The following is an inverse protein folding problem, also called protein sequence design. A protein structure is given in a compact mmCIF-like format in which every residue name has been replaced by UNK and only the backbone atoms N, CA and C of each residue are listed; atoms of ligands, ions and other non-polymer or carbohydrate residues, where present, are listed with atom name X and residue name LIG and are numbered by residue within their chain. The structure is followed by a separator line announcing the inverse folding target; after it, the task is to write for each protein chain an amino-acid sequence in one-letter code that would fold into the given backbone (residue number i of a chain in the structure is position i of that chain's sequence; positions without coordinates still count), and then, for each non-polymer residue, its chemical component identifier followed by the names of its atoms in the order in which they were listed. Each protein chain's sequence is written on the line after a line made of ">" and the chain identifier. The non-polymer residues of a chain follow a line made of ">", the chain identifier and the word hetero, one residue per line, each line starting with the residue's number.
data_IF_211695909476
#
_entry.id   IF_211695909476
#
_cell.length_a   1.000
_cell.length_b   1.000
_cell.length_c   1.000
_cell.angle_alpha   90.00
_cell.angle_beta   90.00
_cell.angle_gamma   90.00
#
_symmetry.space_group_name_H-M   'P 1'
#
loop_
_entity.id
_entity.type
_entity.pdbx_description
1 polymer ?
#
# COMPACT_ATOMS: atom_id res chain seq x y z
N UNK A 1 16.48 -12.84 1.58
CA UNK A 1 16.11 -11.75 1.87
C UNK A 1 14.67 -11.27 0.62
N UNK A 2 13.70 -10.96 1.63
CA UNK A 2 12.50 -10.16 0.56
C UNK A 2 12.93 -8.47 0.09
N UNK A 3 12.11 -8.51 -0.91
CA UNK A 3 12.24 -6.80 -1.24
C UNK A 3 10.64 -6.06 -0.89
N UNK A 4 11.23 -5.04 -0.06
CA UNK A 4 9.96 -4.23 0.68
C UNK A 4 9.82 -3.43 -1.25
N UNK A 5 8.57 -2.96 -1.58
CA UNK A 5 7.91 -2.15 -2.39
C UNK A 5 7.35 -1.27 -1.72
N UNK A 6 7.78 0.23 -1.74
CA UNK A 6 7.02 1.31 -0.73
C UNK A 6 6.48 2.56 -1.84
N UNK A 7 5.16 2.67 -1.96
CA UNK A 7 4.51 3.65 -2.42
C UNK A 7 3.82 4.57 -2.04
N UNK A 8 4.81 5.77 -2.52
CA UNK A 8 4.04 7.48 -2.05
C UNK A 8 2.59 7.76 -2.14
N UNK A 9 2.37 8.89 -1.51
CA UNK A 9 1.17 9.07 -1.35
C UNK A 9 0.52 10.20 -2.57
N UNK A 10 -0.29 10.74 -2.68
CA UNK A 10 -0.81 11.59 -3.40
C UNK A 10 -0.10 12.60 -3.25
N UNK A 11 0.41 13.68 -4.47
CA UNK A 11 1.15 14.90 -4.64
C UNK A 11 2.99 14.40 -4.15
N UNK A 12 3.08 13.00 -3.91
CA UNK A 12 4.24 12.59 -3.04
C UNK A 12 5.26 12.32 -4.65
N UNK A 13 6.42 11.82 -3.97
CA UNK A 13 7.58 11.39 -4.76
C UNK A 13 8.29 10.35 -4.31
N UNK A 14 8.98 9.28 -5.14
CA UNK A 14 9.85 7.95 -4.65
C UNK A 14 10.90 8.82 -3.63
N UNK A 15 11.23 9.90 -3.60
CA UNK A 15 12.37 10.42 -2.59
C UNK A 15 11.79 11.18 -1.66
N UNK A 16 10.43 11.55 -1.92
CA UNK A 16 9.35 11.72 -0.50
C UNK A 16 9.64 10.63 0.80
N UNK A 17 8.77 9.48 0.39
CA UNK A 17 8.56 8.87 1.04
C UNK A 17 9.83 7.54 1.57
N UNK A 18 11.34 7.75 0.47
CA UNK A 18 12.12 7.14 0.76
C UNK A 18 12.69 7.05 2.53
N UNK A 19 12.68 7.64 3.18
CA UNK A 19 12.95 8.11 4.43
C UNK A 19 12.80 6.86 5.69
N UNK A 20 10.79 7.17 5.44
CA UNK A 20 9.81 5.92 6.12
C UNK A 20 10.15 4.79 5.69
N UNK A 21 10.02 4.53 4.24
CA UNK A 21 10.74 3.36 3.69
C UNK A 21 11.82 2.64 4.02
N UNK A 22 13.04 3.34 4.12
CA UNK A 22 14.52 3.14 4.72
C UNK A 22 14.46 2.92 6.15
N UNK A 23 13.83 3.32 7.10
CA UNK A 23 13.30 3.30 8.15
C UNK A 23 12.80 1.76 8.46
N UNK A 24 11.84 1.42 7.79
CA UNK A 24 11.10 0.21 7.73
C UNK A 24 12.08 -0.58 7.53
N UNK A 25 13.26 -0.59 7.01
CA UNK A 25 14.07 -2.18 6.21
C UNK A 25 15.03 -2.26 7.60
N UNK A 26 14.40 -3.87 7.55
CA UNK A 26 15.73 -4.46 8.06
C UNK A 26 17.21 -4.89 7.62
N UNK A 27 17.85 -5.03 8.21
CA UNK A 27 19.34 -5.50 7.37
C UNK A 27 19.49 -6.68 6.56
N UNK A 28 19.17 -6.13 5.44
CA UNK A 28 19.86 -7.28 4.32
C UNK A 28 18.45 -7.34 3.68
N UNK A 29 17.21 -6.29 3.28
CA UNK A 29 16.42 -6.58 2.49
C UNK A 29 16.58 -5.82 0.80
N UNK A 30 15.45 -5.81 0.07
CA UNK A 30 16.09 -4.73 -1.03
C UNK A 30 15.12 -3.93 -0.67
N UNK A 31 15.26 -2.94 -1.30
CA UNK A 31 13.71 -1.56 -1.32
C UNK A 31 13.82 -1.11 -2.64
N UNK A 32 12.38 -1.23 -3.01
CA UNK A 32 12.14 -0.53 -4.39
C UNK A 32 11.27 0.79 -4.04
N UNK A 33 11.42 1.81 -4.74
CA UNK A 33 10.52 2.92 -4.55
C UNK A 33 9.91 3.50 -5.47
N UNK A 34 9.03 2.79 -6.07
CA UNK A 34 8.28 3.07 -7.59
C UNK A 34 7.47 4.83 -7.27
N UNK A 35 8.16 5.18 -8.38
CA UNK A 35 7.31 6.92 -9.24
C UNK A 35 6.57 6.93 -9.60
N UNK A 36 5.50 7.57 -9.09
CA UNK A 36 4.41 7.87 -9.83
C UNK A 36 4.25 8.65 -11.50
N UNK A 37 3.82 8.49 -12.78
CA UNK A 37 3.68 9.03 -13.56
C UNK A 37 3.06 9.91 -13.94
N UNK A 38 2.21 10.29 -13.32
CA UNK A 38 1.17 11.22 -13.78
C UNK A 38 1.29 12.50 -12.54
N UNK A 39 1.91 13.80 -13.67
CA UNK A 39 2.15 14.75 -12.67
C UNK A 39 0.76 15.47 -12.07
N UNK A 40 0.78 15.62 -10.72
CA UNK A 40 -0.48 16.33 -10.04
C UNK A 40 -0.23 17.67 -9.99
N UNK A 41 -1.18 18.45 -10.42
CA UNK A 41 -1.39 19.99 -10.09
C UNK A 41 -0.31 20.76 -9.72
N UNK A 42 -0.51 20.86 -8.64
CA UNK A 42 -0.05 21.22 -7.25
C UNK A 42 1.69 21.03 -7.35
N UNK A 43 1.86 19.94 -7.16
CA UNK A 43 3.42 19.11 -6.85
C UNK A 43 3.18 17.48 -6.89
N UNK A 44 4.38 17.31 -7.37
CA UNK A 44 4.70 15.61 -7.21
C UNK A 44 3.99 15.06 -8.26
N UNK A 45 3.59 13.63 -8.02
CA UNK A 45 3.11 12.75 -9.00
C UNK A 45 1.88 11.69 -8.07
N UNK A 46 0.79 10.93 -8.97
CA UNK A 46 -0.50 10.88 -8.59
C UNK A 46 -0.07 9.66 -9.35
N UNK A 47 -0.43 8.27 -8.59
CA UNK A 47 -1.16 6.96 -9.37
C UNK A 47 -2.02 6.96 -10.03
N UNK A 48 -3.11 8.08 -9.50
CA UNK A 48 -4.41 8.26 -10.38
C UNK A 48 -5.07 9.66 -10.02
N UNK A 49 -5.25 10.26 -10.99
CA UNK A 49 -5.97 11.34 -10.81
C UNK A 49 -7.81 10.96 -10.45
N UNK A 50 -8.51 12.43 -9.84
CA UNK A 50 -9.73 12.27 -9.82
C UNK A 50 -10.56 13.56 -9.62
N UNK A 51 -11.63 14.23 -9.87
CA UNK A 51 -12.14 15.02 -9.70
C UNK A 51 -13.58 14.95 -8.56
N UNK A 52 -13.61 14.12 -8.70
CA UNK A 52 -15.06 13.79 -7.21
C UNK A 52 -14.25 13.48 -6.43
N UNK A 53 -14.60 13.69 -5.11
CA UNK A 53 -14.58 13.55 -3.47
C UNK A 53 -14.04 12.29 -3.29
N UNK A 54 -13.01 12.49 -2.48
CA UNK A 54 -12.51 11.19 -1.87
C UNK A 54 -13.04 9.86 -1.52
N UNK A 55 -14.38 10.28 -0.95
CA UNK A 55 -15.87 9.50 -0.58
C UNK A 55 -16.07 8.63 -1.70
N UNK A 56 -16.27 8.92 -2.61
CA UNK A 56 -16.93 8.40 -3.79
C UNK A 56 -15.72 6.69 -4.84
N UNK A 57 -16.50 5.87 -4.99
CA UNK A 57 -15.60 5.17 -5.89
C UNK A 57 -15.29 5.82 -6.92
N UNK A 58 -13.89 5.92 -7.42
CA UNK A 58 -13.22 6.15 -9.13
C UNK A 58 -14.00 5.97 -10.27
N UNK A 59 -14.33 6.71 -11.14
CA UNK A 59 -15.12 6.67 -12.72
C UNK A 59 -13.52 5.37 -13.47
N UNK A 60 -14.27 5.53 -14.31
CA UNK A 60 -13.22 4.52 -15.53
C UNK A 60 -12.17 5.05 -15.52
N UNK A 61 -11.51 6.46 -15.84
CA UNK A 61 -10.46 7.17 -15.93
C UNK A 61 -9.57 7.13 -15.55
N UNK A 62 -10.10 7.00 -13.91
CA UNK A 62 -9.22 7.25 -12.83
C UNK A 62 -8.84 5.94 -12.56
N UNK A 63 -9.65 5.29 -12.93
CA UNK A 63 -9.66 3.13 -13.11
C UNK A 63 -8.84 2.90 -13.58
N UNK A 64 -8.56 3.68 -15.11
CA UNK A 64 -7.48 3.19 -16.44
C UNK A 64 -6.05 3.37 -15.73
N UNK A 65 -5.96 4.37 -14.71
CA UNK A 65 -5.16 5.24 -14.37
C UNK A 65 -4.34 4.43 -13.19
N UNK A 66 -4.81 4.13 -12.75
CA UNK A 66 -4.55 2.71 -11.11
C UNK A 66 -4.44 1.58 -12.24
N UNK A 67 -4.93 1.30 -13.18
CA UNK A 67 -4.27 -0.24 -13.74
C UNK A 67 -2.95 -0.29 -14.28
N UNK A 68 -2.66 1.38 -15.26
CA UNK A 68 -1.32 1.75 -16.21
C UNK A 68 -0.39 1.70 -15.18
N UNK A 69 -0.60 2.24 -13.82
CA UNK A 69 0.04 2.35 -12.87
C UNK A 69 0.67 1.41 -12.24
N UNK A 70 -0.17 0.10 -12.10
CA UNK A 70 -0.01 -1.37 -11.79
C UNK A 70 0.73 -2.07 -12.60
N UNK A 71 0.38 -2.12 -14.03
CA UNK A 71 1.60 -2.77 -15.13
C UNK A 71 2.94 -1.67 -14.74
N UNK A 72 3.06 -0.57 -15.11
CA UNK A 72 4.70 0.29 -14.70
C UNK A 72 5.22 -0.44 -13.21
N UNK A 73 4.63 -0.40 -12.06
CA UNK A 73 5.39 -1.09 -10.95
C UNK A 73 5.74 -2.67 -10.92
N UNK A 74 4.92 -3.29 -11.49
CA UNK A 74 5.35 -4.94 -11.66
C UNK A 74 5.82 -5.17 -12.77
N UNK A 75 6.59 -3.96 -13.89
CA UNK A 75 7.59 -3.96 -14.94
C UNK A 75 8.56 -3.69 -13.84
N UNK A 76 8.74 -2.87 -12.83
CA UNK A 76 9.87 -2.02 -12.38
C UNK A 76 9.84 -3.43 -11.52
N UNK A 77 9.21 -3.58 -10.79
CA UNK A 77 9.50 -5.14 -9.77
C UNK A 77 10.21 -6.31 -10.61
N UNK A 78 9.79 -6.81 -11.65
CA UNK A 78 10.31 -7.74 -12.62
C UNK A 78 11.47 -7.17 -13.05
N UNK A 79 12.25 -6.40 -13.60
CA UNK A 79 13.53 -5.91 -13.57
C UNK A 79 13.96 -5.75 -12.12
N UNK A 80 13.97 -5.55 -11.57
CA UNK A 80 14.95 -5.14 -10.24
C UNK A 80 14.98 -6.05 -9.33
N UNK A 81 13.66 -6.96 -9.40
CA UNK A 81 13.85 -8.43 -7.96
C UNK A 81 12.62 -9.17 -8.90
N UNK A 82 13.67 -9.56 -10.05
CA UNK A 82 12.25 -10.98 -10.81
C UNK A 82 12.24 -12.14 -9.90
N UNK A 83 12.77 -12.58 -8.84
CA UNK A 83 12.52 -13.48 -8.10
C UNK A 83 12.64 -13.58 -6.80
N UNK A 84 12.22 -12.29 -6.14
CA UNK A 84 12.32 -12.29 -4.45
C UNK A 84 11.23 -12.17 -4.16
N UNK A 85 10.91 -12.84 -2.99
CA UNK A 85 9.67 -12.17 -2.19
C UNK A 85 9.50 -10.89 -1.87
N UNK A 86 8.13 -10.80 -1.34
CA UNK A 86 7.50 -8.92 -1.53
C UNK A 86 6.97 -8.79 -0.63
N UNK A 87 6.98 -7.99 0.40
CA UNK A 87 6.39 -6.70 1.12
C UNK A 87 6.01 -5.99 0.19
N UNK A 88 4.92 -5.42 0.18
CA UNK A 88 4.24 -4.54 -0.65
C UNK A 88 3.81 -3.40 0.42
N UNK A 89 4.03 -2.15 0.45
CA UNK A 89 3.63 -1.28 1.21
C UNK A 89 3.43 0.32 0.62
N UNK A 90 2.84 1.02 1.38
CA UNK A 90 2.64 2.42 0.59
C UNK A 90 1.75 3.30 1.54
N UNK A 91 1.81 4.46 1.93
CA UNK A 91 0.95 5.43 2.13
C UNK A 91 -0.06 6.39 1.50
N UNK A 92 -1.22 6.08 1.83
CA UNK A 92 -2.85 6.89 1.50
C UNK A 92 -2.90 6.61 -0.05
N UNK A 93 -2.78 6.98 -1.25
CA UNK A 93 -2.83 6.90 -2.50
C UNK A 93 -1.85 5.29 -2.97
N UNK A 94 -0.84 5.07 -2.50
CA UNK A 94 0.38 4.12 -2.57
C UNK A 94 0.12 2.49 -1.69
N UNK A 95 -0.76 3.27 -0.44
CA UNK A 95 -1.44 1.84 0.22
C UNK A 95 -2.58 1.13 -0.42
N UNK A 96 -3.26 2.10 -1.18
CA UNK A 96 -4.27 1.46 -2.12
C UNK A 96 -3.90 0.67 -3.29
N UNK A 97 -2.68 1.28 -3.83
CA UNK A 97 -1.95 0.65 -4.72
C UNK A 97 -1.16 -0.99 -4.13
N UNK A 98 -0.61 -0.80 -3.39
CA UNK A 98 -0.30 -2.00 -2.82
C UNK A 98 -1.47 -3.07 -2.72
N UNK A 99 -2.51 -3.11 -2.07
CA UNK A 99 -3.80 -3.70 -2.34
C UNK A 99 -4.19 -3.90 -4.09
N UNK A 100 -3.77 -2.87 -5.20
CA UNK A 100 -3.94 -3.51 -6.29
C UNK A 100 -2.95 -4.77 -6.91
N UNK A 101 -1.68 -4.05 -6.47
CA UNK A 101 -0.30 -5.01 -6.61
C UNK A 101 -0.81 -6.32 -6.21
N UNK A 102 -0.81 -6.12 -5.23
CA UNK A 102 -0.87 -7.87 -4.18
C UNK A 102 -2.30 -8.33 -5.36
N UNK A 103 -3.19 -8.03 -5.50
CA UNK A 103 -3.88 -9.02 -6.67
C UNK A 103 -3.38 -9.06 -8.04
N UNK A 104 -2.44 -8.51 -8.56
CA UNK A 104 -2.04 -8.88 -9.95
C UNK A 104 -0.96 -10.41 -10.00
N UNK A 105 -1.45 -11.06 -10.81
CA UNK A 105 -1.27 -12.77 -11.19
C UNK A 105 0.14 -12.86 -11.51
N UNK A 106 0.91 -12.22 -11.80
CA UNK A 106 2.51 -12.24 -12.31
C UNK A 106 3.61 -12.12 -11.07
N UNK A 107 2.63 -11.05 -9.81
CA UNK A 107 3.35 -10.97 -8.53
C UNK A 107 2.68 -11.46 -7.52
N UNK A 108 1.41 -12.04 -7.09
CA UNK A 108 0.81 -12.66 -6.02
C UNK A 108 1.24 -13.34 -5.23
N UNK A 109 1.86 -14.55 -5.67
CA UNK A 109 2.83 -15.32 -5.32
C UNK A 109 3.54 -15.32 -4.85
N UNK A 110 4.21 -14.48 -4.85
CA UNK A 110 5.41 -13.83 -4.15
C UNK A 110 5.10 -13.14 -2.93
N UNK A 111 4.32 -12.16 -2.43
CA UNK A 111 3.86 -11.22 -1.73
C UNK A 111 3.98 -12.06 -0.55
N UNK A 112 4.70 -11.58 0.70
CA UNK A 112 4.79 -11.94 1.91
C UNK A 112 3.88 -11.22 3.00
N UNK A 113 3.34 -9.91 2.48
CA UNK A 113 2.61 -9.56 3.20
C UNK A 113 2.47 -7.99 2.87
N UNK A 114 1.33 -7.23 3.51
CA UNK A 114 0.97 -5.76 3.01
C UNK A 114 1.23 -4.87 4.33
N UNK A 115 2.03 -3.15 3.79
CA UNK A 115 2.14 -2.51 5.10
C UNK A 115 1.48 -1.43 4.32
N UNK A 116 0.03 -1.23 5.03
CA UNK A 116 -1.41 -0.37 4.50
C UNK A 116 -1.24 0.69 5.38
N UNK A 117 -0.77 2.10 5.11
CA UNK A 117 -0.93 2.88 6.12
C UNK A 117 -1.95 4.50 5.55
N UNK A 118 -2.47 4.86 6.20
CA UNK A 118 -3.83 5.82 5.72
C UNK A 118 -4.37 5.83 4.93
N UNK A 119 -4.80 4.00 4.21
CA UNK A 119 -5.45 3.92 2.96
C UNK A 119 -6.58 3.34 2.43
N UNK A 120 -7.24 3.27 1.87
CA UNK A 120 -8.43 2.86 1.41
C UNK A 120 -8.45 1.82 0.34
N UNK A 121 -9.11 0.88 -0.06
CA UNK A 121 -9.19 0.05 -1.58
C UNK A 121 -9.82 0.84 -2.40
N UNK A 122 -9.62 0.47 -3.85
CA UNK A 122 -10.07 0.85 -4.71
C UNK A 122 -10.95 -0.06 -5.25
N UNK A 123 -11.01 -1.90 -5.03
CA UNK A 123 -11.72 -2.68 -5.42
C UNK A 123 -11.78 -4.05 -4.65
N UNK A 124 -13.21 -3.62 -3.52
CA UNK A 124 -12.96 -4.39 -2.57
C UNK A 124 -13.54 -5.78 -2.29
N UNK A 125 -14.30 -5.99 -3.32
CA UNK A 125 -15.08 -7.53 -3.94
C UNK A 125 -13.80 -8.44 -4.65
N UNK A 126 -12.66 -7.77 -5.30
CA UNK A 126 -11.80 -8.49 -6.01
C UNK A 126 -10.61 -8.38 -4.95
N UNK A 127 -10.32 -7.76 -3.72
CA UNK A 127 -9.17 -8.15 -2.62
C UNK A 127 -9.77 -8.98 -1.73
N UNK A 128 -10.94 -8.99 -1.22
CA UNK A 128 -11.76 -10.05 -0.87
C UNK A 128 -11.28 -11.35 -1.61
N UNK A 129 -11.48 -11.71 -2.53
CA UNK A 129 -12.08 -12.28 -3.26
C UNK A 129 -10.35 -12.93 -3.82
N UNK A 130 -9.30 -12.34 -3.48
CA UNK A 130 -7.84 -12.51 -3.79
C UNK A 130 -7.10 -13.18 -2.59
N UNK A 131 -7.46 -12.48 -1.59
CA UNK A 131 -7.21 -12.72 -0.20
C UNK A 131 -7.69 -14.09 0.54
N UNK A 132 -8.56 -14.10 -0.08
CA UNK A 132 -9.60 -15.66 0.33
C UNK A 132 -8.74 -17.18 -0.69
N UNK A 133 -8.26 -16.57 -1.80
CA UNK A 133 -7.18 -17.76 -2.73
C UNK A 133 -6.17 -17.79 -1.83
N UNK A 134 -5.17 -16.47 -1.55
CA UNK A 134 -3.96 -16.07 -1.06
C UNK A 134 -4.24 -15.12 0.37
N UNK A 135 -4.29 -15.92 1.21
CA UNK A 135 -4.09 -15.05 2.43
C UNK A 135 -2.58 -14.85 3.06
N UNK A 136 -2.34 -13.34 3.16
CA UNK A 136 -1.23 -12.65 3.23
C UNK A 136 -1.47 -12.09 5.08
N UNK A 137 -0.52 -11.93 5.45
CA UNK A 137 -0.69 -10.82 6.80
C UNK A 137 -0.80 -9.52 6.12
N UNK A 138 -0.98 -8.27 7.10
CA UNK A 138 -1.38 -7.07 7.01
C UNK A 138 -0.54 -6.30 8.09
N UNK A 139 -0.35 -5.08 7.90
CA UNK A 139 -0.12 -4.30 9.18
C UNK A 139 -1.39 -2.98 8.41
N UNK A 140 -1.77 -2.29 9.25
CA UNK A 140 -3.21 -1.37 9.04
C UNK A 140 -2.75 -0.39 10.25
N UNK A 141 -2.42 0.58 9.59
CA UNK A 141 -2.57 2.19 10.37
C UNK A 141 -2.87 3.24 9.54
N UNK A 142 -3.80 3.57 10.69
CA UNK A 142 -4.84 4.73 10.59
C UNK A 142 -5.19 5.78 11.35
N UNK A 143 -5.27 6.96 11.09
CA UNK A 143 -5.81 7.96 11.92
C UNK A 143 -7.22 8.22 12.45
N UNK A 144 -7.52 8.31 13.79
CA UNK A 144 -9.15 8.44 13.82
C UNK A 144 -9.71 9.69 13.45
N UNK A 145 -8.32 11.19 13.36
CA UNK A 145 -9.04 12.66 13.09
C UNK A 145 -8.51 12.88 11.36
N UNK A 146 -8.45 11.26 10.61
CA UNK A 146 -8.41 11.56 9.27
C UNK A 146 -9.13 12.43 8.13
N UNK A 147 -8.91 13.33 8.33
CA UNK A 147 -10.28 13.86 7.19
C UNK A 147 -10.31 13.65 5.87
N UNK A 148 -9.12 13.31 5.17
CA UNK A 148 -9.00 12.28 3.65
C UNK A 148 -9.28 11.18 3.47
N UNK A 149 -8.55 10.41 4.21
CA UNK A 149 -9.58 8.84 4.25
C UNK A 149 -9.99 8.82 5.16
N UNK A 150 -11.43 8.55 5.35
CA UNK A 150 -12.25 8.61 6.71
C UNK A 150 -12.65 7.35 7.17
N UNK A 151 -12.57 7.53 8.72
CA UNK A 151 -12.67 6.20 9.52
C UNK A 151 -13.40 4.93 8.64
N UNK A 152 -14.57 5.53 7.88
CA UNK A 152 -15.56 4.40 7.45
C UNK A 152 -14.63 3.47 5.71
N UNK A 153 -13.66 4.33 5.59
CA UNK A 153 -13.09 4.14 4.49
C UNK A 153 -12.12 3.18 5.06
N UNK A 154 -11.26 3.43 6.05
CA UNK A 154 -10.48 2.81 6.62
C UNK A 154 -10.76 1.17 7.10
N UNK A 155 -12.17 1.55 7.77
CA UNK A 155 -12.67 0.18 8.89
C UNK A 155 -12.99 -0.38 7.33
N UNK A 156 -13.81 -0.22 6.19
CA UNK A 156 -13.99 -1.56 4.89
C UNK A 156 -13.17 -1.63 4.42
N UNK A 157 -11.47 -1.18 4.78
CA UNK A 157 -10.31 -1.82 4.14
C UNK A 157 -10.08 -2.72 5.48
N UNK A 158 -10.02 -2.67 6.63
CA UNK A 158 -9.48 -3.47 7.95
C UNK A 158 -10.51 -4.60 7.72
N UNK A 159 -11.43 -4.65 7.95
CA UNK A 159 -12.71 -5.21 7.75
C UNK A 159 -12.39 -6.66 6.83
N UNK A 160 -11.92 -6.58 5.15
CA UNK A 160 -11.81 -6.99 4.17
C UNK A 160 -10.24 -8.32 4.72
N UNK A 161 -10.04 -8.08 5.31
CA UNK A 161 -9.10 -8.89 6.14
C UNK A 161 -9.51 -9.88 7.19
N UNK A 162 -10.13 -9.30 8.54
CA UNK A 162 -11.00 -9.52 8.99
C UNK A 162 -11.24 -10.63 8.35
N UNK A 163 -12.38 -10.68 7.65
CA UNK A 163 -13.10 -11.68 6.98
C UNK A 163 -12.54 -12.60 6.29
N UNK A 164 -10.98 -12.87 6.25
CA UNK A 164 -10.85 -13.53 5.77
C UNK A 164 -9.54 -14.76 6.59
N UNK A 165 -8.88 -15.32 6.37
CA UNK A 165 -7.80 -15.77 7.08
C UNK A 165 -7.02 -15.27 6.90
N UNK A 166 -6.65 -13.62 7.24
CA UNK A 166 -5.39 -12.88 7.32
C UNK A 166 -5.07 -13.24 8.25
N UNK A 167 -3.73 -12.23 9.06
CA UNK A 167 -3.55 -11.74 10.25
C UNK A 167 -3.35 -10.48 10.08
N UNK A 168 -3.91 -9.77 11.15
CA UNK A 168 -3.52 -7.86 11.00
C UNK A 168 -3.03 -7.41 12.23
N UNK A 169 -2.40 -6.55 12.23
CA UNK A 169 -1.19 -5.77 13.02
C UNK A 169 -2.46 -4.47 12.99
N UNK A 170 -3.30 -4.17 13.70
CA UNK A 170 -3.77 -2.77 13.64
C UNK A 170 -3.21 -1.87 14.35
N UNK A 171 -2.81 -0.39 14.14
CA UNK A 171 -2.16 0.43 14.10
C UNK A 171 -2.74 1.36 14.41
N UNK A 172 -4.11 1.56 15.21
CA UNK A 172 -5.09 3.18 15.07
C UNK A 172 -4.77 4.11 16.05
N UNK A 173 -4.05 5.44 15.60
CA UNK A 173 -3.53 6.74 16.41
C UNK A 173 -4.80 7.80 16.27
N UNK A 174 -4.55 8.29 17.69
CA UNK A 174 -5.46 9.52 17.69
C UNK A 174 -5.32 10.73 16.56
N UNK A 175 -4.10 10.78 15.70
CA UNK A 175 -3.72 11.87 14.94
C UNK A 175 -4.48 11.83 13.74
N UNK A 176 -4.49 12.70 12.57
CA UNK A 176 -4.69 12.95 11.21
C UNK A 176 -4.24 12.02 9.82
N UNK A 177 -4.35 12.55 9.18
CA UNK A 177 -3.67 11.94 7.91
C UNK A 177 -2.13 12.21 7.88
N UNK A 178 -1.68 10.75 8.35
CA UNK A 178 0.17 10.55 8.45
C UNK A 178 0.58 9.23 9.30
N UNK A 179 1.72 9.11 9.19
CA UNK A 179 2.21 8.15 9.93
C UNK A 179 2.52 7.85 11.34
N UNK A 180 2.37 7.51 11.80
CA UNK A 180 2.60 7.95 13.21
C UNK A 180 3.81 7.09 13.80
N UNK A 181 4.66 7.56 13.83
CA UNK A 181 6.06 7.12 14.20
C UNK A 181 6.81 6.38 15.31
N UNK A 182 5.49 6.72 16.62
CA UNK A 182 5.46 6.21 17.77
C UNK A 182 5.56 4.68 17.62
N UNK A 183 4.42 4.27 16.79
CA UNK A 183 4.15 2.85 16.95
C UNK A 183 4.64 2.20 15.49
N UNK A 184 6.18 2.84 14.46
CA UNK A 184 6.96 2.06 13.62
C UNK A 184 7.89 1.30 14.25
N UNK A 185 7.99 0.72 15.43
CA UNK A 185 8.96 0.02 15.96
C UNK A 185 7.97 -1.60 15.71
N UNK A 186 6.76 -1.54 15.85
CA UNK A 186 5.83 -2.40 15.85
C UNK A 186 5.84 -3.00 13.61
N UNK A 187 5.90 -2.07 13.45
CA UNK A 187 5.49 -2.48 12.13
C UNK A 187 7.02 -2.90 11.42
N UNK A 188 8.41 -2.84 11.93
CA UNK A 188 9.39 -3.19 11.80
C UNK A 188 10.08 -4.50 12.22
N UNK A 189 9.01 -4.74 13.53
CA UNK A 189 9.19 -6.63 13.79
C UNK A 189 8.17 -7.12 13.23
N UNK A 190 7.05 -6.24 12.88
CA UNK A 190 5.94 -7.40 12.03
C UNK A 190 6.74 -7.86 10.89
N UNK A 191 7.97 -6.88 10.06
CA UNK A 191 8.19 -6.82 8.56
C UNK A 191 9.23 -7.80 9.08
N UNK A 192 9.92 -8.07 10.36
CA UNK A 192 11.20 -9.40 10.48
C UNK A 192 10.46 -10.51 10.81
N UNK A 193 9.75 -10.72 11.61
CA UNK A 193 8.71 -12.04 11.56
C UNK A 193 8.40 -12.27 10.42
N UNK A 194 8.00 -11.77 9.63
CA UNK A 194 7.49 -12.41 7.77
C UNK A 194 8.43 -12.45 6.87
N UNK A 195 9.58 -11.96 7.20
CA UNK A 195 10.94 -12.06 6.35
C UNK A 195 12.11 -13.29 6.68
N UNK A 196 11.63 -13.70 7.54
CA UNK A 196 12.45 -15.21 7.53
C UNK A 196 12.41 -16.39 6.86
#
# INVERSE_FOLDING_TARGET
>A
MPTLVMMHGLTGTANLIRPLAESLLPPGMNLILPEATIPHPKRGFAWWLRDAPPSEPLDEQSLSQVDASVESIVSCIQKDAPNQSLILGGFSQGAAMATELFMHPKIQNRVLGLVLISGKLVRPEKMYSSLMKTPVPVVWMHGERDQIVSMEQANQLCEVFEKTNCTILKLQHHKGHMVNLEQKPEIVEWINSISQ
#
